data_IF_150640798361
#
_entry.id   IF_150640798361
#
_cell.length_a   1.000
_cell.length_b   1.000
_cell.length_c   1.000
_cell.angle_alpha   90.00
_cell.angle_beta   90.00
_cell.angle_gamma   90.00
#
_symmetry.space_group_name_H-M   'P 1'
#
loop_
_entity.id
_entity.type
_entity.pdbx_description
1 polymer ?
#
# COMPACT_ATOMS: atom_id res chain seq x y z
N UNK A 1 -14.80 -1.26 5.90
CA UNK A 1 -13.82 -0.74 7.73
C UNK A 1 -11.83 -0.74 7.69
N UNK A 2 -11.69 0.09 7.84
CA UNK A 2 -10.24 0.19 7.60
C UNK A 2 -10.40 0.62 9.08
N UNK A 3 -9.22 -0.03 9.91
CA UNK A 3 -8.90 0.22 11.68
C UNK A 3 -7.46 0.56 11.14
N UNK A 4 -7.08 1.64 12.58
CA UNK A 4 -6.13 2.09 12.86
C UNK A 4 -5.33 3.16 11.68
N UNK A 5 -6.20 4.14 11.49
CA UNK A 5 -6.28 4.97 10.40
C UNK A 5 -5.27 5.70 10.05
N UNK A 6 -4.19 5.69 11.40
CA UNK A 6 -2.93 6.79 11.06
C UNK A 6 -2.08 5.95 10.85
N UNK A 7 -2.10 4.06 10.73
CA UNK A 7 -1.26 3.04 10.62
C UNK A 7 -1.41 3.46 8.65
N UNK A 8 -0.18 3.48 8.09
CA UNK A 8 -0.35 3.20 6.26
C UNK A 8 -0.54 2.00 5.81
N UNK A 9 -1.48 2.47 4.74
CA UNK A 9 -2.42 0.75 4.80
C UNK A 9 -2.64 1.51 2.98
N UNK A 10 -2.83 0.18 2.01
CA UNK A 10 -3.13 0.69 1.03
C UNK A 10 -4.12 -0.29 0.10
N UNK A 11 -5.13 -0.02 -0.04
CA UNK A 11 -6.37 -0.80 -0.53
C UNK A 11 -6.75 -0.61 -1.79
N UNK A 12 -6.66 -1.76 -2.51
CA UNK A 12 -6.76 -1.80 -4.06
C UNK A 12 -7.77 -2.15 -4.79
N UNK A 13 -8.45 -1.79 -4.97
CA UNK A 13 -10.12 -1.60 -5.68
C UNK A 13 -9.80 -1.38 -7.18
N UNK A 14 -10.91 -1.69 -7.76
CA UNK A 14 -11.37 -1.98 -8.88
C UNK A 14 -13.23 -1.28 -9.18
N UNK A 15 -13.36 -0.38 -9.94
CA UNK A 15 -14.49 -0.06 -9.87
C UNK A 15 -15.39 -0.41 -11.23
N UNK A 16 -16.56 -0.64 -10.98
CA UNK A 16 -17.05 -1.69 -11.98
C UNK A 16 -18.53 -1.50 -12.66
N UNK A 17 -18.91 -0.32 -11.93
CA UNK A 17 -20.06 0.81 -12.49
C UNK A 17 -20.75 1.22 -11.10
N UNK A 18 -19.82 1.53 -10.04
CA UNK A 18 -20.35 1.61 -8.44
C UNK A 18 -19.38 2.38 -8.06
N UNK A 19 -19.91 3.37 -7.02
CA UNK A 19 -18.78 3.95 -6.27
C UNK A 19 -18.42 3.01 -5.38
N UNK A 20 -16.94 3.00 -5.00
CA UNK A 20 -16.64 1.71 -3.32
C UNK A 20 -16.81 2.47 -2.57
N UNK A 21 -16.85 1.90 -0.93
CA UNK A 21 -17.57 2.66 0.30
C UNK A 21 -16.53 1.95 1.29
N UNK A 22 -15.63 2.91 2.14
CA UNK A 22 -14.93 2.49 3.03
C UNK A 22 -15.40 3.27 4.21
N UNK A 23 -15.09 3.05 5.67
CA UNK A 23 -15.43 3.61 6.82
C UNK A 23 -14.33 3.48 7.49
N UNK A 24 -14.15 4.46 8.66
CA UNK A 24 -13.82 4.56 9.96
C UNK A 24 -14.78 4.75 11.18
N UNK A 25 -14.05 4.35 12.28
CA UNK A 25 -14.69 4.82 13.23
C UNK A 25 -13.68 4.74 14.60
N UNK A 26 -13.24 5.90 14.96
CA UNK A 26 -12.77 5.91 16.20
C UNK A 26 -13.30 6.33 17.27
N UNK A 27 -12.52 6.47 18.60
CA UNK A 27 -13.21 6.72 19.91
C UNK A 27 -12.50 7.81 20.41
N UNK A 28 -11.36 8.10 19.43
CA UNK A 28 -10.48 9.30 19.72
C UNK A 28 -10.29 10.21 18.70
N UNK A 29 -9.85 11.22 18.85
CA UNK A 29 -9.70 12.03 17.66
C UNK A 29 -8.13 11.74 16.92
N UNK A 30 -7.56 11.73 16.23
CA UNK A 30 -6.34 11.19 14.81
C UNK A 30 -6.38 12.28 13.92
N UNK A 31 -4.80 11.69 12.92
CA UNK A 31 -4.52 12.57 12.55
C UNK A 31 -4.97 11.65 10.70
N UNK A 32 -5.88 12.15 10.07
CA UNK A 32 -6.16 11.81 8.84
C UNK A 32 -5.57 12.03 7.87
N UNK A 33 -4.93 10.42 7.08
CA UNK A 33 -4.28 10.88 5.63
C UNK A 33 -5.31 10.25 4.80
N UNK A 34 -5.82 10.88 4.06
CA UNK A 34 -6.17 9.92 2.63
C UNK A 34 -5.47 10.41 1.11
N UNK A 35 -5.17 9.64 0.16
CA UNK A 35 -4.31 9.76 -0.58
C UNK A 35 -4.74 8.70 -2.23
N UNK A 36 -5.30 8.72 -2.87
CA UNK A 36 -5.40 8.03 -3.90
C UNK A 36 -3.95 8.50 -5.25
N UNK A 37 -4.31 6.82 -5.36
CA UNK A 37 -3.33 6.45 -6.77
C UNK A 37 -4.31 5.43 -7.83
N UNK A 38 -3.84 5.85 -8.96
CA UNK A 38 -3.92 4.67 -10.13
C UNK A 38 -2.60 3.83 -10.57
N UNK A 39 -2.41 2.55 -10.74
CA UNK A 39 -1.23 1.76 -11.43
C UNK A 39 -1.04 2.55 -12.81
N UNK A 40 0.14 2.52 -13.43
CA UNK A 40 0.66 2.81 -14.24
C UNK A 40 0.44 1.89 -15.18
N UNK A 41 -0.99 1.66 -15.94
CA UNK A 41 -1.41 0.81 -17.12
C UNK A 41 -1.58 1.83 -18.04
N UNK A 42 -1.29 0.99 -19.14
CA UNK A 42 -2.12 2.20 -20.62
C UNK A 42 -3.00 1.86 -20.51
N UNK A 43 -3.71 3.30 -20.98
CA UNK A 43 -5.10 3.25 -21.28
C UNK A 43 -6.14 3.93 -19.44
N UNK A 44 -5.12 3.84 -18.68
CA UNK A 44 -5.64 3.76 -17.18
C UNK A 44 -6.33 5.22 -16.79
N UNK A 45 -7.33 5.28 -16.63
CA UNK A 45 -8.13 6.29 -16.19
C UNK A 45 -7.64 7.14 -14.89
N UNK A 46 -7.69 8.35 -15.26
CA UNK A 46 -6.84 9.43 -14.11
C UNK A 46 -7.84 10.72 -13.83
N UNK A 47 -8.89 10.28 -13.34
CA UNK A 47 -10.29 10.83 -12.56
C UNK A 47 -11.07 10.10 -11.53
N UNK A 48 -10.47 9.17 -10.89
CA UNK A 48 -10.54 9.13 -9.69
C UNK A 48 -10.55 9.96 -8.86
N UNK A 49 -11.66 10.09 -7.92
CA UNK A 49 -12.11 10.87 -6.88
C UNK A 49 -12.34 10.22 -5.44
N UNK A 50 -12.20 11.17 -4.74
CA UNK A 50 -12.51 10.36 -3.00
C UNK A 50 -13.79 11.97 -2.34
N UNK A 51 -14.36 10.96 -1.99
CA UNK A 51 -15.42 11.94 -1.09
C UNK A 51 -15.35 11.10 0.49
N UNK A 52 -15.16 12.00 1.11
CA UNK A 52 -15.04 12.28 2.51
C UNK A 52 -16.35 12.46 4.15
N UNK A 53 -17.35 11.99 4.50
CA UNK A 53 -18.06 12.51 5.05
C UNK A 53 -18.10 11.84 6.53
N UNK A 54 -18.36 12.51 7.19
CA UNK A 54 -18.52 12.12 8.89
C UNK A 54 -20.22 11.11 8.72
N UNK A 55 -20.28 10.41 9.59
CA UNK A 55 -21.53 9.25 9.87
C UNK A 55 -22.38 10.21 10.47
N UNK A 56 -22.39 10.86 11.49
CA UNK A 56 -23.87 11.42 12.21
C UNK A 56 -23.84 12.51 11.97
N UNK A 57 -22.98 13.89 10.70
CA UNK A 57 -23.68 14.80 10.50
C UNK A 57 -25.10 15.05 9.75
N UNK A 58 -25.76 15.86 10.83
CA UNK A 58 -27.48 16.15 9.94
C UNK A 58 -27.29 17.30 8.75
N UNK A 59 -26.18 17.88 8.91
CA UNK A 59 -25.96 18.79 7.63
C UNK A 59 -24.64 18.34 7.05
N UNK A 60 -24.92 17.49 5.45
CA UNK A 60 -24.61 17.07 4.83
C UNK A 60 -23.47 17.92 3.68
N UNK A 61 -22.57 18.22 4.56
CA UNK A 61 -21.33 19.08 4.68
C UNK A 61 -20.03 17.84 4.43
N UNK A 62 -20.00 17.88 3.22
CA UNK A 62 -18.61 17.18 2.69
C UNK A 62 -16.91 17.69 3.69
N UNK A 63 -16.48 17.20 4.53
CA UNK A 63 -15.36 17.89 4.79
C UNK A 63 -14.23 17.65 4.03
N UNK A 64 -14.16 17.06 3.01
CA UNK A 64 -13.43 16.91 2.22
C UNK A 64 -13.78 16.13 0.85
N UNK A 65 -13.12 17.08 0.06
CA UNK A 65 -13.53 16.45 -1.34
C UNK A 65 -12.06 15.88 -2.27
N UNK A 66 -11.56 15.01 -2.77
CA UNK A 66 -10.47 14.82 -3.49
C UNK A 66 -10.80 14.70 -5.12
N UNK A 67 -10.77 15.79 -5.73
CA UNK A 67 -11.19 15.84 -7.35
C UNK A 67 -9.83 15.58 -8.24
N UNK A 68 -10.27 14.21 -8.54
CA UNK A 68 -9.15 13.51 -9.47
C UNK A 68 -9.27 14.07 -11.20
N UNK A 69 -10.50 14.17 -11.41
CA UNK A 69 -10.54 14.77 -12.88
C UNK A 69 -9.93 16.14 -13.09
N UNK A 70 -9.53 17.33 -12.21
CA UNK A 70 -9.14 18.35 -12.45
C UNK A 70 -7.87 18.54 -11.44
N UNK A 71 -7.31 17.47 -11.36
CA UNK A 71 -6.02 17.46 -11.09
C UNK A 71 -5.11 17.13 -11.98
N UNK A 72 -3.59 17.57 -11.57
CA UNK A 72 -2.34 17.43 -12.13
C UNK A 72 -1.77 15.63 -11.89
N UNK A 73 -2.41 14.62 -12.10
CA UNK A 73 -1.28 13.64 -11.77
C UNK A 73 -0.06 13.32 -11.96
N UNK A 74 0.28 12.86 -11.15
CA UNK A 74 2.42 13.17 -11.08
C UNK A 74 2.53 11.35 -10.88
N UNK A 75 3.72 10.88 -11.99
CA UNK A 75 4.22 9.95 -12.07
C UNK A 75 4.96 9.54 -11.10
N UNK A 76 4.76 8.37 -9.80
CA UNK A 76 5.17 8.19 -8.78
C UNK A 76 5.72 6.59 -8.82
N UNK A 77 6.93 6.40 -8.43
CA UNK A 77 7.19 5.04 -7.85
C UNK A 77 7.22 4.30 -6.45
N UNK A 78 6.78 3.58 -6.25
CA UNK A 78 6.66 3.21 -4.90
C UNK A 78 7.40 2.17 -4.93
N UNK A 79 8.72 1.72 -3.77
CA UNK A 79 9.59 1.32 -3.73
C UNK A 79 9.99 -0.18 -3.25
N UNK A 80 8.73 -0.44 -2.37
CA UNK A 80 8.10 -1.51 -1.60
C UNK A 80 7.66 -2.62 -2.26
N UNK A 81 6.27 -2.32 -2.74
CA UNK A 81 5.71 -3.22 -4.34
C UNK A 81 6.69 -3.36 -5.43
N UNK A 82 7.68 -2.19 -5.36
CA UNK A 82 8.19 -2.00 -7.13
C UNK A 82 7.18 -1.90 -8.14
N UNK A 83 6.09 -0.88 -8.45
CA UNK A 83 4.82 -0.29 -9.19
C UNK A 83 5.29 0.64 -9.20
N UNK A 84 4.75 1.22 -10.27
CA UNK A 84 4.58 2.79 -10.90
C UNK A 84 2.93 3.33 -10.74
N UNK A 85 2.82 4.16 -10.21
CA UNK A 85 1.44 4.46 -10.37
C UNK A 85 1.68 6.34 -11.08
N UNK A 86 0.18 6.30 -11.14
CA UNK A 86 0.26 8.11 -11.33
C UNK A 86 -0.55 8.16 -9.74
N UNK A 87 0.47 9.56 -8.90
CA UNK A 87 -0.15 9.86 -8.10
C UNK A 87 -1.31 11.14 -8.15
N UNK A 88 -2.67 10.65 -7.48
CA UNK A 88 -3.94 11.70 -7.33
C UNK A 88 -3.42 12.49 -6.31
N UNK A 89 -4.85 13.54 -6.07
CA UNK A 89 -5.01 14.25 -4.84
C UNK A 89 -4.73 13.92 -3.61
N UNK A 90 -4.56 14.41 -2.56
CA UNK A 90 -4.09 13.97 -1.39
C UNK A 90 -4.72 14.98 -0.01
N UNK A 91 -5.12 14.66 0.98
CA UNK A 91 -5.05 15.69 2.36
C UNK A 91 -4.59 15.02 3.20
N UNK A 92 -4.05 16.06 3.93
CA UNK A 92 -3.94 15.72 5.56
C UNK A 92 -4.81 16.78 6.92
N UNK A 93 -5.79 15.98 7.55
CA UNK A 93 -6.28 16.98 8.77
C UNK A 93 -6.16 15.87 9.70
N UNK A 94 -6.44 16.64 10.79
CA UNK A 94 -6.26 16.37 12.42
C UNK A 94 -8.20 16.60 12.11
N UNK A 95 -8.73 15.14 12.93
CA UNK A 95 -10.26 15.18 12.53
C UNK A 95 -10.45 14.54 14.15
N UNK A 96 -11.72 15.22 14.77
CA UNK A 96 -12.63 14.71 15.97
C UNK A 96 -12.48 13.29 15.81
N UNK A 97 -13.33 12.46 17.34
CA UNK A 97 -13.76 11.38 17.49
C UNK A 97 -14.89 11.03 16.09
N UNK A 98 -15.23 9.89 15.96
CA UNK A 98 -16.63 9.64 15.28
C UNK A 98 -16.54 8.43 13.92
N UNK A 99 -17.29 8.58 13.24
CA UNK A 99 -17.66 7.79 12.09
C UNK A 99 -17.21 8.61 10.97
N UNK A 100 -16.27 7.88 10.07
CA UNK A 100 -15.97 8.78 8.54
C UNK A 100 -16.40 8.13 7.72
N UNK A 101 -17.32 7.78 7.09
CA UNK A 101 -17.53 7.26 5.27
C UNK A 101 -16.52 8.46 4.30
N UNK A 102 -15.95 7.57 3.52
CA UNK A 102 -14.92 7.57 2.79
C UNK A 102 -15.42 7.09 1.13
N UNK A 103 -15.82 7.44 0.27
CA UNK A 103 -16.72 6.57 -1.02
C UNK A 103 -15.58 6.72 -2.25
N UNK A 104 -15.06 6.39 -2.99
CA UNK A 104 -13.96 6.33 -4.23
C UNK A 104 -15.23 5.99 -5.46
N UNK A 105 -14.89 6.99 -6.69
CA UNK A 105 -15.38 7.37 -7.64
C UNK A 105 -14.54 8.08 -8.63
N UNK A 106 -15.30 7.39 -9.73
CA UNK A 106 -14.23 7.61 -11.42
C UNK A 106 -15.84 8.26 -12.45
N UNK A 107 -15.26 9.27 -13.07
CA UNK A 107 -16.39 9.61 -13.67
C UNK A 107 -17.10 9.18 -14.67
N UNK A 108 -17.31 7.70 -15.04
CA UNK A 108 -18.19 6.31 -14.89
C UNK A 108 -18.16 5.23 -14.09
N UNK A 109 -17.69 5.55 -13.11
CA UNK A 109 -17.49 4.89 -12.29
C UNK A 109 -16.89 3.08 -12.88
N UNK A 110 -15.75 3.64 -13.15
CA UNK A 110 -14.83 2.60 -14.21
C UNK A 110 -13.72 2.64 -13.58
N UNK A 111 -12.76 1.38 -13.70
CA UNK A 111 -11.01 1.63 -13.31
C UNK A 111 -10.57 0.97 -12.23
N UNK A 112 -9.51 0.54 -12.36
CA UNK A 112 -8.82 0.60 -11.10
C UNK A 112 -7.77 1.66 -10.26
N UNK A 113 -7.52 1.84 -8.77
CA UNK A 113 -7.26 2.42 -7.80
C UNK A 113 -6.83 1.74 -6.87
N UNK A 114 -6.15 2.54 -6.20
CA UNK A 114 -5.16 2.79 -4.96
C UNK A 114 -5.84 3.13 -3.91
N UNK A 115 -6.41 3.38 -2.84
CA UNK A 115 -7.15 4.42 -1.51
C UNK A 115 -5.96 4.13 -0.64
N UNK A 116 -4.92 5.12 -0.40
CA UNK A 116 -3.81 4.97 0.64
C UNK A 116 -4.32 5.48 2.11
N UNK A 117 -4.43 4.92 3.00
CA UNK A 117 -5.02 6.03 4.30
C UNK A 117 -3.57 5.40 5.72
N UNK A 118 -3.76 6.74 6.42
CA UNK A 118 -2.46 6.95 7.19
C UNK A 118 -1.03 6.80 6.96
N UNK A 119 -0.50 7.38 7.06
CA UNK A 119 1.26 8.14 6.82
C UNK A 119 2.47 7.35 8.08
N UNK A 120 1.65 6.66 9.27
CA UNK A 120 2.95 5.80 10.35
C UNK A 120 3.09 4.83 9.64
N UNK A 121 4.33 4.55 9.25
CA UNK A 121 5.30 3.40 8.88
C UNK A 121 5.55 2.51 9.98
N UNK A 122 4.20 1.88 10.05
CA UNK A 122 4.48 0.67 11.21
C UNK A 122 4.75 -0.84 9.97
N UNK A 123 5.27 -1.48 10.67
CA UNK A 123 5.17 -3.30 9.87
C UNK A 123 4.97 -4.37 10.85
N UNK A 124 3.77 -4.48 11.79
CA UNK A 124 3.34 -5.84 12.13
C UNK A 124 3.54 -7.34 11.44
N UNK A 125 3.99 -8.09 12.04
CA UNK A 125 4.81 -8.78 11.36
C UNK A 125 3.77 -9.83 10.86
N UNK A 126 2.46 -9.96 11.22
CA UNK A 126 1.17 -10.37 10.46
C UNK A 126 1.20 -9.54 9.17
N UNK A 127 1.10 -8.87 8.91
CA UNK A 127 0.62 -7.88 7.67
C UNK A 127 2.43 -8.19 6.60
N UNK A 128 3.37 -8.00 6.96
CA UNK A 128 4.44 -8.54 6.21
C UNK A 128 4.32 -10.31 5.90
N UNK A 129 3.63 -11.04 6.78
CA UNK A 129 3.72 -12.59 6.18
C UNK A 129 2.38 -12.06 5.49
N UNK A 130 1.07 -11.43 5.44
CA UNK A 130 0.16 -11.09 4.60
C UNK A 130 0.87 -10.84 3.08
N UNK A 131 1.76 -9.93 2.87
CA UNK A 131 2.23 -9.22 2.14
C UNK A 131 2.96 -9.70 1.57
N UNK A 132 3.45 -10.81 1.37
CA UNK A 132 4.34 -12.22 1.14
C UNK A 132 3.53 -12.85 0.03
N UNK A 133 2.02 -13.69 0.73
CA UNK A 133 0.82 -14.43 0.40
C UNK A 133 0.27 -13.31 -1.12
N UNK A 134 0.20 -12.17 -0.29
CA UNK A 134 -0.88 -11.67 -1.57
C UNK A 134 0.52 -10.83 -2.81
N UNK A 135 0.99 -10.01 -2.94
CA UNK A 135 2.00 -9.53 -3.64
C UNK A 135 1.90 -10.49 -4.94
N UNK A 136 2.13 -11.67 -5.10
CA UNK A 136 1.77 -12.47 -6.31
C UNK A 136 0.80 -12.23 -7.13
N UNK A 137 -0.13 -12.57 -6.12
CA UNK A 137 -1.83 -11.76 -6.86
C UNK A 137 -1.64 -10.59 -7.71
N UNK A 138 -1.49 -10.12 -6.31
CA UNK A 138 -1.55 -8.47 -6.88
C UNK A 138 -0.69 -8.16 -8.26
N UNK A 139 0.48 -8.27 -8.17
CA UNK A 139 1.40 -7.93 -9.37
C UNK A 139 0.30 -8.65 -10.66
N UNK A 140 -0.48 -9.93 -10.31
CA UNK A 140 -0.93 -10.52 -12.33
C UNK A 140 -1.55 -9.28 -12.18
N UNK A 141 -3.08 -9.66 -10.96
CA UNK A 141 -4.55 -9.26 -11.66
C UNK A 141 -4.52 -8.07 -11.17
N UNK A 142 -3.27 -6.86 -10.83
CA UNK A 142 -4.03 -5.72 -10.70
C UNK A 142 -3.15 -4.76 -11.16
N UNK A 143 -1.94 -5.36 -11.61
CA UNK A 143 -0.48 -4.73 -11.95
C UNK A 143 -0.21 -4.97 -13.48
N UNK A 144 -0.95 -6.46 -13.49
CA UNK A 144 -0.64 -7.12 -15.14
C UNK A 144 0.90 -6.98 -15.66
N UNK A 145 1.27 -7.93 -14.42
CA UNK A 145 2.67 -8.12 -14.79
C UNK A 145 3.17 -9.64 -14.16
N UNK A 146 4.14 -10.64 -14.39
CA UNK A 146 4.23 -11.53 -13.98
C UNK A 146 4.83 -11.58 -12.54
N UNK A 147 3.21 -12.92 -11.89
CA UNK A 147 3.49 -13.24 -10.12
C UNK A 147 4.78 -13.56 -9.83
N UNK A 148 5.41 -13.46 -10.43
CA UNK A 148 7.49 -13.84 -10.21
C UNK A 148 7.92 -12.80 -9.76
N UNK A 149 7.61 -11.67 -9.93
CA UNK A 149 7.96 -10.06 -9.73
C UNK A 149 7.81 -9.62 -8.43
N UNK A 150 6.86 -10.35 -7.63
CA UNK A 150 6.58 -9.58 -6.50
C UNK A 150 7.07 -9.47 -5.19
N UNK A 151 8.79 -10.04 -5.56
CA UNK A 151 9.77 -9.86 -4.87
C UNK A 151 11.05 -9.38 -5.27
N UNK A 152 11.12 -8.42 -6.04
CA UNK A 152 12.38 -8.09 -7.03
C UNK A 152 11.91 -6.41 -6.41
N UNK A 153 11.63 -6.13 -5.56
CA UNK A 153 11.58 -4.90 -5.00
C UNK A 153 12.37 -4.85 -3.37
N UNK A 154 11.86 -3.69 -2.66
CA UNK A 154 12.33 -3.97 -1.36
C UNK A 154 12.29 -4.61 -0.28
N UNK A 155 10.55 -5.69 -0.42
CA UNK A 155 10.25 -6.87 -0.07
C UNK A 155 10.61 -7.77 0.34
N UNK A 156 11.28 -8.00 -1.20
CA UNK A 156 12.37 -9.33 -1.63
C UNK A 156 14.00 -9.24 -0.92
N UNK A 157 14.31 -7.83 -0.74
CA UNK A 157 15.35 -7.72 0.26
C UNK A 157 15.14 -7.77 1.61
N UNK A 158 14.17 -7.73 2.09
CA UNK A 158 13.74 -8.49 3.55
C UNK A 158 13.29 -9.40 3.86
N UNK A 159 12.81 -10.15 2.83
CA UNK A 159 12.65 -11.88 2.70
C UNK A 159 14.29 -12.31 2.42
N UNK A 160 14.91 -12.26 1.63
CA UNK A 160 16.39 -12.62 1.25
C UNK A 160 17.40 -12.24 1.59
N UNK A 161 17.31 -11.20 2.04
CA UNK A 161 18.82 -11.01 2.70
C UNK A 161 19.01 -11.51 4.57
N UNK A 162 18.23 -11.43 5.12
CA UNK A 162 18.35 -12.31 6.40
C UNK A 162 18.75 -14.06 5.68
N UNK A 163 18.48 -14.54 4.89
CA UNK A 163 18.41 -16.10 4.36
C UNK A 163 20.12 -16.13 4.02
N UNK A 164 20.46 -14.40 3.55
CA UNK A 164 21.47 -14.74 2.14
C UNK A 164 22.52 -14.55 3.46
N UNK A 165 22.28 -13.97 4.45
CA UNK A 165 23.27 -13.31 5.50
C UNK A 165 23.03 -14.67 6.43
N UNK A 166 22.50 -15.30 6.77
CA UNK A 166 22.92 -16.85 7.28
C UNK A 166 23.76 -17.98 6.42
N UNK A 167 23.68 -17.67 5.08
CA UNK A 167 24.27 -18.99 4.14
C UNK A 167 25.85 -18.66 4.14
N UNK A 168 25.58 -17.31 4.03
CA UNK A 168 26.98 -16.54 4.31
C UNK A 168 27.97 -17.22 5.94
N UNK A 169 26.96 -16.71 6.84
CA UNK A 169 27.64 -17.04 8.03
C UNK A 169 27.87 -18.64 8.05
N UNK A 170 27.17 -19.53 7.38
CA UNK A 170 27.19 -20.90 7.27
C UNK A 170 28.43 -21.50 6.62
N UNK A 171 29.20 -20.73 5.49
CA UNK A 171 29.79 -21.07 4.43
C UNK A 171 31.01 -20.37 5.33
N UNK A 172 31.15 -19.42 5.78
CA UNK A 172 32.59 -18.40 6.72
C UNK A 172 33.23 -19.62 7.82
N UNK A 173 32.10 -20.40 8.54
CA UNK A 173 32.09 -21.29 9.37
C UNK A 173 32.80 -22.78 9.07
N UNK A 174 32.31 -23.17 7.63
CA UNK A 174 32.54 -24.21 7.44
C UNK A 174 33.97 -23.93 6.87
N UNK A 175 34.54 -22.65 6.16
CA UNK A 175 36.01 -22.85 5.68
C UNK A 175 36.52 -22.33 7.35
N UNK A 176 36.21 -22.04 7.84
CA UNK A 176 37.23 -21.75 9.31
C UNK A 176 37.06 -23.32 9.55
N UNK A 177 36.20 -23.97 9.86
CA UNK A 177 36.74 -25.20 10.45
C UNK A 177 37.73 -26.19 9.53
N UNK A 178 37.34 -25.85 8.14
CA UNK A 178 38.25 -26.83 7.12
C UNK A 178 39.87 -26.09 7.17
N UNK A 179 39.98 -25.25 7.47
CA UNK A 179 41.51 -24.38 7.86
C UNK A 179 41.84 -24.96 9.12
N UNK A 180 41.00 -25.08 9.97
CA UNK A 180 41.81 -25.42 11.15
C UNK A 180 41.88 -27.00 11.13
N UNK A 181 40.92 -27.89 10.82
CA UNK A 181 41.09 -29.22 10.53
C UNK A 181 42.68 -29.76 9.73
N UNK A 182 43.06 -28.78 8.58
CA UNK A 182 44.09 -28.59 7.79
C UNK A 182 45.56 -28.55 8.67
N UNK A 183 45.47 -27.92 9.67
CA UNK A 183 46.55 -27.08 10.75
C UNK A 183 46.74 -27.96 11.56
N UNK A 184 45.70 -28.72 11.83
CA UNK A 184 46.18 -29.95 12.69
C UNK A 184 46.64 -31.24 12.45
N UNK A 185 46.55 -31.46 11.08
CA UNK A 185 47.53 -32.25 10.16
C UNK A 185 49.18 -32.28 10.43
N UNK A 186 49.48 -31.11 10.58
CA UNK A 186 51.22 -31.26 10.69
C UNK A 186 51.75 -30.70 11.72
#
# INVERSE_FOLDING_TARGET
MIRNPEVSQAFYGELTGKHDHYNIIEEEGFDLYVSILVPDLPGIGKDVSVAIEPIDEIDNNFIYFLNGTDFQWERYYEEFGGDWYYQGPDIKAEVGPGGYDIHVMSTDNLGKYVLVVGEKEEFPLDEIINTIFTMPSLKQDFFEKPAYTAYFNLIGLFIFGPVILVVIIVVLVLLFLARRSKGKKK
#
